data_IF_152918692233
#
_entry.id   IF_152918692233
#
_cell.length_a   1.000
_cell.length_b   1.000
_cell.length_c   1.000
_cell.angle_alpha   90.00
_cell.angle_beta   90.00
_cell.angle_gamma   90.00
#
_symmetry.space_group_name_H-M   'P 1'
#
loop_
_entity.id
_entity.type
_entity.pdbx_description
1 polymer ?
#
# COMPACT_ATOMS: atom_id res chain seq x y z
N UNK A 1 35.34 1.41 19.19
CA UNK A 1 34.74 -0.34 20.10
C UNK A 1 33.47 -0.30 20.34
N UNK A 2 32.22 0.60 20.33
CA UNK A 2 31.19 0.76 20.35
C UNK A 2 29.71 0.87 19.62
N UNK A 3 29.80 0.69 18.28
CA UNK A 3 28.91 0.73 17.41
C UNK A 3 28.81 -0.34 16.87
N UNK A 4 29.55 -1.63 16.87
CA UNK A 4 28.91 -3.31 16.55
C UNK A 4 28.71 -3.83 17.12
N UNK A 5 28.73 -3.46 18.14
CA UNK A 5 27.69 -4.58 19.19
C UNK A 5 25.82 -4.37 19.84
N UNK A 6 25.90 -2.79 19.14
CA UNK A 6 24.25 -2.88 19.41
C UNK A 6 23.33 -3.08 17.69
N UNK A 7 24.11 -3.47 16.88
CA UNK A 7 23.67 -4.19 16.02
C UNK A 7 24.03 -5.65 15.46
N UNK A 8 24.23 -6.11 16.54
CA UNK A 8 24.40 -7.69 16.62
C UNK A 8 23.55 -8.09 17.20
N UNK A 9 22.52 -7.78 18.06
CA UNK A 9 21.00 -8.73 18.64
C UNK A 9 20.20 -8.65 17.66
N UNK A 10 19.87 -7.51 16.84
CA UNK A 10 18.42 -7.94 15.80
C UNK A 10 18.70 -8.59 14.72
N UNK A 11 19.94 -8.71 13.99
CA UNK A 11 19.73 -10.10 13.12
C UNK A 11 20.46 -11.14 13.29
N UNK A 12 20.42 -11.51 14.21
CA UNK A 12 20.69 -12.44 15.05
C UNK A 12 19.83 -13.43 16.29
N UNK A 13 18.26 -13.07 16.03
CA UNK A 13 17.67 -13.63 16.67
C UNK A 13 17.22 -15.13 16.08
N UNK A 14 17.53 -16.07 16.75
CA UNK A 14 17.01 -17.48 16.39
C UNK A 14 15.75 -17.59 16.46
N UNK A 15 15.31 -17.60 15.03
CA UNK A 15 13.42 -17.47 14.65
C UNK A 15 12.78 -18.76 15.78
N UNK A 16 12.99 -18.65 16.79
CA UNK A 16 12.44 -18.63 17.97
C UNK A 16 10.54 -19.23 17.28
N UNK A 17 10.15 -20.50 16.68
CA UNK A 17 9.00 -20.21 16.31
C UNK A 17 7.60 -20.53 17.23
N UNK A 18 6.38 -20.23 16.70
CA UNK A 18 5.36 -20.11 17.60
C UNK A 18 5.45 -20.75 19.15
N UNK A 19 6.59 -21.81 18.86
CA UNK A 19 6.51 -22.57 20.24
C UNK A 19 7.29 -22.22 21.23
N UNK A 20 8.14 -20.75 20.69
CA UNK A 20 9.32 -20.52 22.15
C UNK A 20 8.77 -19.39 22.22
N UNK A 21 7.88 -18.52 21.48
CA UNK A 21 7.48 -17.19 22.26
C UNK A 21 7.28 -17.23 23.83
N UNK A 22 6.42 -18.77 24.27
CA UNK A 22 5.97 -18.55 25.40
C UNK A 22 7.46 -19.00 26.77
N UNK A 23 8.98 -19.20 26.17
CA UNK A 23 9.97 -18.98 26.68
C UNK A 23 10.63 -17.49 26.70
N UNK A 24 10.55 -16.73 25.74
CA UNK A 24 10.65 -15.62 25.88
C UNK A 24 10.08 -14.71 27.28
N UNK A 25 8.34 -14.77 27.08
CA UNK A 25 7.31 -14.43 27.81
C UNK A 25 8.01 -15.33 29.73
N UNK A 26 8.20 -15.86 29.29
CA UNK A 26 9.17 -16.39 30.98
C UNK A 26 10.20 -16.27 31.48
N UNK A 27 11.29 -15.52 30.51
CA UNK A 27 12.53 -15.01 31.05
C UNK A 27 11.79 -13.52 31.47
N UNK A 28 11.12 -12.74 30.61
CA UNK A 28 10.34 -11.73 31.08
C UNK A 28 9.81 -11.59 32.09
N UNK A 29 9.27 -12.33 32.62
CA UNK A 29 8.15 -12.69 34.20
C UNK A 29 9.55 -12.87 35.31
N UNK A 30 10.62 -13.18 34.95
CA UNK A 30 11.52 -13.88 35.74
C UNK A 30 12.44 -12.74 36.09
N UNK A 31 12.30 -11.95 35.05
CA UNK A 31 13.53 -10.54 35.00
C UNK A 31 12.45 -9.51 35.89
N UNK A 32 11.71 -9.14 35.36
CA UNK A 32 11.01 -7.95 35.86
C UNK A 32 10.17 -8.19 36.88
N UNK A 33 9.47 -9.41 37.11
CA UNK A 33 8.54 -9.95 37.78
C UNK A 33 7.08 -9.26 37.51
N UNK A 34 6.46 -9.24 38.15
CA UNK A 34 4.75 -9.04 37.70
C UNK A 34 4.47 -7.66 37.84
N UNK A 35 4.81 -7.45 39.23
CA UNK A 35 5.54 -5.56 39.68
C UNK A 35 6.08 -4.87 38.56
N UNK A 36 6.76 -5.06 38.43
CA UNK A 36 8.16 -4.62 37.51
C UNK A 36 7.11 -4.45 35.94
N UNK A 37 6.78 -5.51 35.69
CA UNK A 37 6.09 -5.19 34.43
C UNK A 37 4.67 -4.06 34.68
N UNK A 38 4.13 -4.13 35.53
CA UNK A 38 2.68 -3.36 36.07
C UNK A 38 3.31 -1.87 36.11
N UNK A 39 4.75 -1.55 36.24
CA UNK A 39 5.06 -0.46 36.53
C UNK A 39 5.90 0.25 35.41
N UNK A 40 6.21 -0.60 34.45
CA UNK A 40 6.61 -0.42 32.87
C UNK A 40 5.85 0.24 32.77
N UNK A 41 4.16 -0.53 32.21
CA UNK A 41 3.22 -0.33 31.49
C UNK A 41 3.09 1.02 31.89
N UNK A 42 2.40 1.07 33.41
CA UNK A 42 1.96 2.50 34.08
C UNK A 42 2.96 3.71 33.26
N UNK A 43 4.06 2.80 33.64
CA UNK A 43 5.54 4.47 33.15
C UNK A 43 5.27 5.22 31.70
N UNK A 44 5.25 3.91 30.47
CA UNK A 44 4.73 4.15 29.39
C UNK A 44 3.37 4.65 29.24
N UNK A 45 2.26 4.47 30.03
CA UNK A 45 0.93 5.06 30.06
C UNK A 45 1.01 6.22 30.23
N UNK A 46 1.53 7.05 31.34
CA UNK A 46 2.04 8.24 31.88
C UNK A 46 2.96 9.13 30.87
N UNK A 47 3.87 8.30 30.25
CA UNK A 47 4.52 9.48 29.02
C UNK A 47 3.51 9.43 28.17
N UNK A 48 2.96 8.81 27.59
CA UNK A 48 1.99 9.12 26.48
C UNK A 48 0.70 9.85 26.89
N UNK A 49 0.70 10.18 28.34
CA UNK A 49 -0.60 10.94 28.47
C UNK A 49 0.07 12.73 28.24
N UNK A 50 1.46 12.29 29.23
CA UNK A 50 2.48 13.55 28.92
C UNK A 50 2.43 14.06 27.22
N UNK A 51 2.86 13.54 26.41
CA UNK A 51 2.76 13.31 24.87
C UNK A 51 1.19 14.06 24.30
N UNK A 52 -0.06 13.61 24.80
CA UNK A 52 -1.32 14.06 25.07
C UNK A 52 -1.18 15.32 24.99
N UNK A 53 -0.77 15.65 26.39
CA UNK A 53 -1.07 17.10 26.34
C UNK A 53 -0.13 18.33 26.36
N UNK A 54 0.48 18.18 25.51
CA UNK A 54 1.58 18.65 24.72
C UNK A 54 0.80 19.28 23.52
N UNK A 55 0.15 17.96 22.99
CA UNK A 55 -0.52 18.24 21.47
C UNK A 55 -1.79 18.97 21.86
N UNK A 56 -2.15 18.74 22.91
CA UNK A 56 -3.64 19.52 23.18
C UNK A 56 -3.20 21.00 23.81
N UNK A 57 -2.01 21.29 24.20
CA UNK A 57 -1.42 22.95 24.37
C UNK A 57 -1.33 23.69 23.60
N UNK A 58 -0.77 22.83 22.15
CA UNK A 58 -0.50 23.59 20.90
C UNK A 58 -1.62 23.73 19.71
N UNK A 59 -2.75 23.20 20.43
CA UNK A 59 -4.09 23.51 19.51
C UNK A 59 -3.95 23.03 18.17
N UNK A 60 -2.95 23.28 17.58
CA UNK A 60 -3.12 22.73 16.00
C UNK A 60 -3.53 21.04 15.71
N UNK A 61 -3.14 20.48 16.61
CA UNK A 61 -3.78 18.97 16.49
C UNK A 61 -5.06 18.12 16.86
N UNK A 62 -5.34 17.21 16.57
CA UNK A 62 -6.51 16.38 16.98
C UNK A 62 -6.20 15.35 17.40
N UNK A 63 -6.91 14.97 18.77
CA UNK A 63 -6.62 13.23 19.05
C UNK A 63 -7.51 12.52 18.19
N UNK A 64 -7.44 11.42 17.68
CA UNK A 64 -8.23 10.95 16.63
C UNK A 64 -9.22 9.92 17.62
N UNK A 65 -8.65 9.45 18.92
CA UNK A 65 -9.04 8.10 19.71
C UNK A 65 -8.42 9.11 21.46
N UNK A 66 -9.28 8.50 22.13
CA UNK A 66 -8.86 8.28 23.55
C UNK A 66 -7.60 7.55 23.63
N UNK A 67 -6.86 8.40 24.58
CA UNK A 67 -5.02 7.71 24.75
C UNK A 67 -5.19 6.70 26.15
N UNK A 68 -5.68 5.57 25.76
CA UNK A 68 -5.92 4.19 26.78
C UNK A 68 -4.53 3.95 27.21
N UNK A 69 -3.75 3.59 26.64
CA UNK A 69 -2.59 2.92 26.76
C UNK A 69 -0.97 3.94 26.64
N UNK A 70 0.30 3.20 25.93
CA UNK A 70 0.82 4.21 25.57
C UNK A 70 1.36 4.45 24.13
N UNK A 71 0.10 4.32 23.34
CA UNK A 71 -0.03 4.96 21.98
C UNK A 71 -0.98 6.27 21.71
N UNK A 72 -0.69 7.36 20.76
CA UNK A 72 -1.45 8.18 20.64
C UNK A 72 -1.58 8.56 19.45
N UNK A 73 -3.07 8.30 19.10
CA UNK A 73 -3.07 8.56 17.64
C UNK A 73 -3.55 10.10 17.66
N UNK A 74 -2.96 11.13 16.80
CA UNK A 74 -3.30 12.26 16.27
C UNK A 74 -2.86 12.46 15.12
N UNK A 75 -3.82 13.88 14.63
CA UNK A 75 -3.76 14.06 13.31
C UNK A 75 -3.66 16.02 13.51
N UNK A 76 -3.22 16.44 12.15
CA UNK A 76 -3.42 17.92 11.83
C UNK A 76 -5.29 18.33 11.98
N UNK A 77 -5.63 19.22 12.40
CA UNK A 77 -6.89 19.67 12.57
C UNK A 77 -7.19 19.95 10.47
N UNK A 78 -8.46 19.34 10.68
CA UNK A 78 -9.18 19.18 9.17
C UNK A 78 -8.48 18.98 8.02
N UNK A 79 -7.44 18.36 7.96
CA UNK A 79 -6.96 17.83 6.75
C UNK A 79 -5.99 16.82 6.34
N UNK A 80 -6.24 16.13 5.61
CA UNK A 80 -5.60 14.51 5.37
C UNK A 80 -4.14 14.73 5.21
N UNK A 81 -4.10 15.52 4.05
CA UNK A 81 -2.67 16.00 3.53
C UNK A 81 -1.95 16.49 3.80
N UNK A 82 -2.07 17.26 4.86
CA UNK A 82 -1.02 18.14 5.11
C UNK A 82 -0.79 16.87 6.75
N UNK A 83 -1.38 16.32 7.35
CA UNK A 83 -0.65 15.17 7.88
C UNK A 83 -0.04 13.99 7.29
N UNK A 84 0.05 13.17 5.73
CA UNK A 84 0.35 12.82 4.99
C UNK A 84 1.78 13.34 4.87
N UNK A 85 1.60 14.98 4.34
CA UNK A 85 2.86 15.25 4.24
C UNK A 85 3.70 15.89 5.16
N UNK A 86 3.47 16.14 6.73
CA UNK A 86 3.65 16.21 8.01
C UNK A 86 4.20 14.85 8.17
N UNK A 87 4.15 13.68 7.86
CA UNK A 87 4.44 12.31 7.70
C UNK A 87 5.65 11.58 6.88
N UNK A 88 5.71 12.31 6.04
CA UNK A 88 6.90 12.38 4.80
C UNK A 88 7.67 13.35 4.99
N UNK A 89 7.73 14.27 5.48
CA UNK A 89 8.78 14.99 6.02
C UNK A 89 9.22 14.69 6.87
N UNK A 90 8.97 14.49 8.17
CA UNK A 90 9.38 13.63 9.41
C UNK A 90 10.26 11.93 9.20
N UNK A 91 9.87 11.42 8.28
CA UNK A 91 10.37 10.29 7.49
C UNK A 91 11.58 10.56 7.17
N UNK A 92 11.84 11.88 6.14
CA UNK A 92 12.48 11.99 5.71
C UNK A 92 13.82 12.82 6.43
N UNK A 93 13.36 13.45 7.56
CA UNK A 93 14.41 14.05 9.03
C UNK A 93 14.76 12.87 9.42
N UNK A 94 13.67 11.96 10.40
CA UNK A 94 14.86 10.76 10.39
C UNK A 94 15.18 10.98 11.92
N UNK A 95 15.02 12.06 12.30
CA UNK A 95 14.96 12.16 13.87
C UNK A 95 13.84 11.27 14.70
N UNK A 96 13.12 11.39 14.73
CA UNK A 96 11.92 10.28 14.89
C UNK A 96 11.11 9.11 13.78
N UNK A 97 10.83 8.61 14.40
CA UNK A 97 9.68 7.67 13.09
C UNK A 97 8.52 7.51 13.88
N UNK A 98 7.08 7.88 13.30
CA UNK A 98 5.80 7.16 13.21
C UNK A 98 5.41 6.55 12.55
N UNK A 99 4.14 5.92 12.66
CA UNK A 99 3.52 5.01 12.12
C UNK A 99 2.50 5.30 11.13
N UNK A 100 1.94 6.05 10.49
CA UNK A 100 0.57 6.64 9.79
C UNK A 100 -0.05 5.07 9.88
N UNK A 101 -1.53 5.43 10.01
CA UNK A 101 -2.64 4.46 9.41
C UNK A 101 -3.91 5.52 9.46
N UNK A 102 -5.34 4.91 8.37
CA UNK A 102 -6.29 5.33 7.85
C UNK A 102 -7.20 4.84 8.14
N UNK A 103 -8.39 5.13 8.27
CA UNK A 103 -9.79 4.50 8.28
C UNK A 103 -10.57 5.29 7.69
N UNK A 104 -11.97 4.58 7.34
CA UNK A 104 -12.96 5.62 6.53
C UNK A 104 -14.27 5.13 7.48
N UNK A 105 -14.63 7.02 8.52
CA UNK A 105 -15.52 7.32 8.81
C UNK A 105 -15.76 8.22 9.52
N UNK A 106 -16.59 9.51 9.08
CA UNK A 106 -18.05 9.52 7.35
C UNK A 106 -17.34 9.92 6.40
N UNK A 107 -15.99 10.26 6.47
CA UNK A 107 -14.46 10.59 5.68
C UNK A 107 -13.34 9.57 5.70
N UNK A 108 -12.77 9.52 4.79
CA UNK A 108 -11.30 9.01 5.30
C UNK A 108 -10.67 9.92 5.89
N UNK A 109 -10.00 9.30 7.14
CA UNK A 109 -9.08 9.94 8.38
C UNK A 109 -7.61 9.35 8.04
N UNK A 110 -7.08 10.34 7.79
CA UNK A 110 -5.91 9.90 7.69
C UNK A 110 -4.76 10.21 9.02
N UNK A 111 -4.14 9.61 9.94
CA UNK A 111 -3.63 10.21 11.32
C UNK A 111 -2.31 9.48 11.65
N UNK A 112 -1.24 9.38 12.33
CA UNK A 112 -0.09 9.52 12.99
C UNK A 112 0.10 8.68 14.46
N UNK A 113 0.71 7.72 13.96
CA UNK A 113 0.19 6.95 15.88
C UNK A 113 2.00 7.51 16.60
N UNK A 114 1.83 8.14 17.41
CA UNK A 114 2.99 7.90 18.46
C UNK A 114 2.75 6.75 19.30
N UNK A 115 3.89 5.80 19.39
CA UNK A 115 4.57 4.63 20.27
C UNK A 115 5.46 4.85 21.38
N UNK A 116 5.33 4.37 22.84
CA UNK A 116 6.57 4.85 23.14
C UNK A 116 7.02 3.17 23.34
N UNK A 117 7.71 3.37 22.21
CA UNK A 117 9.01 1.93 22.09
C UNK A 117 9.86 1.86 23.08
N UNK A 118 10.45 2.78 23.23
CA UNK A 118 11.85 2.48 24.23
C UNK A 118 11.88 2.03 25.46
N UNK A 119 12.63 1.08 25.88
CA UNK A 119 12.54 0.36 27.18
C UNK A 119 13.06 1.75 28.32
N UNK A 120 14.03 2.75 27.91
CA UNK A 120 14.29 3.76 28.85
C UNK A 120 13.63 4.98 28.89
N UNK A 121 12.65 4.83 27.95
CA UNK A 121 11.87 6.56 27.90
C UNK A 121 11.48 7.12 29.43
N UNK A 122 11.57 8.14 29.01
CA UNK A 122 12.06 9.85 29.34
C UNK A 122 10.77 10.65 29.24
N UNK A 123 10.62 11.99 29.99
CA UNK A 123 9.64 12.85 29.73
C UNK A 123 10.41 13.45 28.97
N UNK A 124 12.01 13.88 29.06
CA UNK A 124 12.78 14.63 28.02
C UNK A 124 12.63 14.05 26.90
N UNK A 125 12.74 12.41 26.22
CA UNK A 125 12.55 12.12 24.92
C UNK A 125 11.28 12.33 24.80
N UNK A 126 10.43 12.52 25.24
CA UNK A 126 8.99 13.05 24.63
C UNK A 126 8.85 14.24 24.79
N UNK A 127 9.33 15.14 25.12
CA UNK A 127 9.30 16.62 24.69
C UNK A 127 10.42 16.60 23.76
N UNK A 128 11.34 15.71 23.68
CA UNK A 128 12.36 15.94 22.02
C UNK A 128 11.38 15.82 20.96
N UNK A 129 10.79 14.83 20.73
CA UNK A 129 9.48 13.59 20.02
C UNK A 129 8.79 14.83 19.83
N UNK A 130 7.91 15.62 20.72
CA UNK A 130 6.80 16.46 20.57
C UNK A 130 7.56 18.33 19.93
N UNK A 131 8.57 18.46 20.15
CA UNK A 131 9.25 19.29 19.69
C UNK A 131 9.93 19.38 18.01
N UNK A 132 10.30 17.96 17.63
CA UNK A 132 10.51 17.91 16.21
C UNK A 132 9.16 17.80 15.18
N UNK A 133 7.87 17.28 16.14
CA UNK A 133 6.78 17.33 15.37
C UNK A 133 6.02 18.57 15.20
N UNK A 134 6.29 19.66 15.78
CA UNK A 134 6.11 21.05 15.78
C UNK A 134 6.73 21.79 14.92
N UNK A 135 8.32 21.31 15.08
CA UNK A 135 9.37 22.02 14.22
C UNK A 135 8.71 21.39 12.65
N UNK A 136 8.36 20.71 12.36
CA UNK A 136 8.13 20.10 11.17
C UNK A 136 6.64 21.13 10.62
N UNK A 137 5.67 20.71 12.21
CA UNK A 137 4.74 21.38 11.50
C UNK A 137 4.42 23.08 11.53
N UNK A 138 5.63 23.77 11.84
CA UNK A 138 5.94 24.95 11.39
C UNK A 138 6.16 25.41 10.23
N UNK A 139 7.28 24.02 9.55
CA UNK A 139 7.67 24.19 8.29
C UNK A 139 6.48 24.12 7.08
N UNK A 140 5.99 23.58 7.72
CA UNK A 140 4.33 22.95 6.86
C UNK A 140 3.81 24.07 6.15
N UNK A 141 3.49 25.46 7.01
CA UNK A 141 2.97 26.41 7.45
C UNK A 141 2.95 27.15 5.84
N UNK A 142 2.17 27.28 4.59
CA UNK A 142 1.99 27.93 4.06
C UNK A 142 1.28 29.10 3.93
N UNK A 143 2.68 30.42 3.65
CA UNK A 143 2.38 31.45 3.84
C UNK A 143 0.97 32.20 3.35
N UNK A 144 0.54 33.39 3.97
CA UNK A 144 -0.31 33.71 3.19
C UNK A 144 -0.35 34.13 1.77
N UNK A 145 0.76 34.76 1.33
CA UNK A 145 1.13 34.36 -0.30
C UNK A 145 1.21 33.46 -0.83
N UNK A 146 1.74 32.48 -0.50
CA UNK A 146 1.77 31.27 -0.97
C UNK A 146 0.80 30.68 -1.27
N UNK A 147 -0.46 30.62 -0.44
CA UNK A 147 -1.96 30.23 -0.07
C UNK A 147 -2.32 31.41 -1.67
N UNK A 148 -1.99 32.44 -1.72
CA UNK A 148 -2.52 33.11 -2.65
C UNK A 148 -2.05 32.47 -4.19
N UNK A 149 -0.72 32.09 -4.45
CA UNK A 149 0.00 32.41 -5.49
C UNK A 149 -0.76 31.05 -5.85
N UNK A 150 -1.14 29.68 -4.85
CA UNK A 150 -1.59 28.73 -5.35
C UNK A 150 -2.98 28.65 -5.73
N UNK A 151 -3.97 29.64 -5.21
CA UNK A 151 -5.20 30.04 -5.66
C UNK A 151 -5.08 30.45 -7.45
N UNK A 152 -4.37 30.91 -7.46
CA UNK A 152 -4.45 32.03 -8.80
C UNK A 152 -3.56 30.99 -9.86
N UNK A 153 -2.56 30.34 -9.52
CA UNK A 153 -2.19 29.05 -10.20
C UNK A 153 -3.18 28.36 -10.89
N UNK A 154 -4.02 27.52 -9.61
CA UNK A 154 -4.97 26.98 -9.89
C UNK A 154 -6.27 27.13 -10.37
N UNK A 155 -6.51 28.65 -10.39
CA UNK A 155 -7.93 29.21 -11.40
C UNK A 155 -7.30 29.16 -12.70
N UNK A 156 -5.81 29.68 -13.34
CA UNK A 156 -5.36 29.43 -14.69
C UNK A 156 -5.17 28.44 -14.87
N UNK A 157 -4.04 27.10 -14.17
CA UNK A 157 -4.07 25.67 -14.87
C UNK A 157 -5.52 24.60 -14.64
N UNK A 158 -6.31 24.93 -14.00
CA UNK A 158 -7.00 23.61 -13.69
C UNK A 158 -6.84 22.50 -13.15
N UNK A 159 -5.31 22.61 -12.71
CA UNK A 159 -4.99 21.30 -12.15
C UNK A 159 -4.88 20.98 -10.66
N UNK A 160 -5.01 19.09 -10.17
CA UNK A 160 -4.93 19.42 -9.00
C UNK A 160 -4.33 20.26 -8.33
N UNK A 161 -4.45 20.34 -6.51
CA UNK A 161 -3.50 20.97 -5.75
C UNK A 161 -2.57 20.72 -5.76
N UNK A 162 -2.49 19.19 -5.51
CA UNK A 162 -1.13 18.53 -5.11
C UNK A 162 -0.17 18.73 -6.28
N UNK A 163 -0.31 19.15 -7.57
CA UNK A 163 0.44 19.34 -8.67
C UNK A 163 0.70 20.89 -9.00
N UNK A 164 -0.06 21.55 -8.40
CA UNK A 164 0.12 23.04 -8.23
C UNK A 164 1.09 23.54 -7.14
N UNK A 165 1.30 22.59 -6.01
CA UNK A 165 2.30 22.89 -5.03
C UNK A 165 3.18 22.34 -5.65
N UNK A 166 3.67 20.98 -6.33
CA UNK A 166 4.76 20.79 -7.08
C UNK A 166 4.88 21.81 -7.68
N UNK A 167 4.48 22.20 -8.82
CA UNK A 167 5.26 23.25 -9.55
C UNK A 167 5.38 24.92 -9.02
N UNK A 168 4.70 25.05 -8.16
CA UNK A 168 5.30 26.34 -7.33
C UNK A 168 6.47 26.04 -6.32
N UNK A 169 6.29 24.84 -5.95
CA UNK A 169 8.06 24.87 -5.17
C UNK A 169 9.55 24.26 -6.11
N UNK A 170 9.02 24.03 -6.99
CA UNK A 170 10.33 24.10 -7.65
C UNK A 170 10.33 25.20 -8.17
N UNK A 171 9.96 26.12 -8.27
CA UNK A 171 10.00 27.17 -9.18
C UNK A 171 10.00 28.81 -7.88
N UNK A 172 10.26 28.37 -6.36
CA UNK A 172 10.58 28.80 -5.31
C UNK A 172 8.93 30.04 -4.92
N UNK A 173 7.66 29.57 -5.60
CA UNK A 173 6.55 30.12 -5.63
C UNK A 173 6.39 31.48 -6.67
N UNK A 174 7.10 31.12 -7.20
CA UNK A 174 6.56 32.09 -8.04
C UNK A 174 5.90 31.85 -9.67
N UNK A 175 4.93 32.57 -9.47
CA UNK A 175 3.43 31.93 -9.86
C UNK A 175 3.86 32.26 -11.52
N UNK A 176 4.58 33.45 -12.60
CA UNK A 176 4.90 33.89 -13.59
C UNK A 176 5.46 32.76 -14.03
N UNK A 177 7.18 32.51 -13.07
CA UNK A 177 7.45 31.41 -13.66
C UNK A 177 6.57 30.11 -13.49
N UNK A 178 6.47 29.35 -12.45
CA UNK A 178 5.60 28.59 -12.66
C UNK A 178 4.67 28.14 -13.87
N UNK A 179 3.65 28.83 -14.22
CA UNK A 179 3.14 29.21 -15.36
C UNK A 179 3.51 29.11 -16.88
N UNK A 180 5.04 29.51 -17.06
CA UNK A 180 5.66 29.50 -18.02
C UNK A 180 6.60 28.23 -18.34
N UNK A 181 6.47 27.87 -17.04
CA UNK A 181 7.40 26.15 -17.08
C UNK A 181 5.85 25.53 -17.70
N UNK A 182 4.92 25.27 -16.83
CA UNK A 182 4.17 24.50 -17.42
C UNK A 182 3.48 24.75 -18.27
N UNK A 183 3.84 25.94 -19.16
CA UNK A 183 3.21 26.21 -20.57
C UNK A 183 4.31 25.52 -21.85
N UNK A 184 5.76 25.68 -21.13
CA UNK A 184 6.89 25.77 -22.55
C UNK A 184 7.24 24.37 -22.12
N UNK A 185 6.96 23.46 -20.96
CA UNK A 185 7.06 22.36 -21.27
C UNK A 185 6.43 21.02 -21.98
N UNK A 186 6.30 21.76 -23.24
CA UNK A 186 5.39 20.73 -24.52
C UNK A 186 4.53 20.50 -24.33
N UNK A 187 3.51 20.16 -23.36
CA UNK A 187 2.34 20.19 -22.53
C UNK A 187 1.36 21.19 -23.81
N UNK A 188 1.50 21.22 -25.12
CA UNK A 188 0.47 22.09 -26.09
C UNK A 188 -0.59 21.43 -25.57
N UNK A 189 -1.66 22.15 -26.12
CA UNK A 189 -3.05 21.30 -26.05
C UNK A 189 -3.36 19.97 -26.49
N UNK A 190 -2.79 19.16 -26.10
CA UNK A 190 -3.28 17.52 -26.00
C UNK A 190 -4.10 17.68 -24.72
N UNK A 191 -4.67 18.54 -24.56
CA UNK A 191 -5.80 18.44 -23.65
C UNK A 191 -6.82 17.79 -24.17
N UNK A 192 -6.95 15.94 -23.53
CA UNK A 192 -7.87 15.22 -23.48
C UNK A 192 -8.78 15.57 -23.47
N UNK A 193 -10.23 15.75 -24.14
CA UNK A 193 -11.23 16.32 -24.04
C UNK A 193 -12.25 15.49 -23.12
N UNK A 194 -12.54 16.36 -22.24
CA UNK A 194 -13.06 15.47 -20.92
C UNK A 194 -14.62 15.40 -21.95
N UNK A 195 -15.22 16.42 -23.02
CA UNK A 195 -16.46 16.02 -23.32
C UNK A 195 -16.53 15.12 -23.99
N UNK A 196 -15.10 14.99 -24.53
CA UNK A 196 -15.07 13.29 -25.20
C UNK A 196 -14.80 12.01 -24.53
N UNK A 197 -14.38 12.42 -23.70
CA UNK A 197 -14.49 10.91 -22.43
C UNK A 197 -15.97 11.04 -22.26
N UNK A 198 -16.49 12.21 -21.64
CA UNK A 198 -17.67 11.99 -21.07
C UNK A 198 -19.28 11.48 -21.80
N UNK A 199 -18.82 11.76 -23.19
CA UNK A 199 -19.49 11.54 -24.32
C UNK A 199 -19.28 9.83 -24.34
N UNK A 200 -18.27 9.26 -24.54
CA UNK A 200 -17.57 7.50 -24.77
C UNK A 200 -18.27 7.32 -23.75
N UNK A 201 -18.00 7.50 -22.21
CA UNK A 201 -18.12 6.69 -21.11
C UNK A 201 -20.19 7.06 -21.88
N UNK A 202 -21.05 7.84 -21.81
CA UNK A 202 -22.10 7.70 -22.00
C UNK A 202 -22.76 6.40 -23.17
N UNK A 203 -21.87 6.47 -23.78
CA UNK A 203 -22.26 5.27 -24.93
C UNK A 203 -22.29 3.65 -24.11
N UNK A 204 -21.17 3.56 -23.05
CA UNK A 204 -21.19 2.16 -22.62
C UNK A 204 -21.95 2.36 -21.26
N UNK A 205 -22.46 3.62 -20.61
CA UNK A 205 -23.49 3.20 -19.09
C UNK A 205 -24.24 2.55 -19.50
N UNK A 206 -25.01 1.90 -18.09
CA UNK A 206 -25.68 0.93 -18.39
C UNK A 206 -27.45 2.14 -18.13
N UNK A 207 -28.37 1.56 -18.45
CA UNK A 207 -29.76 2.57 -19.44
C UNK A 207 -30.27 2.97 -17.66
N UNK A 208 -30.12 2.06 -16.94
CA UNK A 208 -31.14 1.62 -15.32
C UNK A 208 -30.54 2.69 -14.21
N UNK A 209 -28.75 2.13 -14.42
CA UNK A 209 -28.15 3.13 -13.89
C UNK A 209 -26.89 3.95 -14.61
N UNK A 210 -27.23 5.18 -14.53
CA UNK A 210 -26.21 6.01 -15.59
C UNK A 210 -24.82 6.78 -14.97
N UNK A 211 -25.04 6.41 -13.63
CA UNK A 211 -23.68 6.62 -13.25
C UNK A 211 -22.41 5.49 -13.44
N UNK A 212 -22.90 4.40 -13.22
CA UNK A 212 -22.01 2.91 -13.84
C UNK A 212 -21.91 2.46 -15.35
N UNK A 213 -21.06 1.94 -15.70
CA UNK A 213 -20.66 0.98 -16.95
C UNK A 213 -20.92 -0.57 -16.15
N UNK A 214 -21.79 -0.99 -16.39
CA UNK A 214 -21.80 -2.48 -15.64
C UNK A 214 -21.62 -4.26 -16.71
N UNK A 215 -21.87 -4.43 -16.30
CA UNK A 215 -21.44 -5.43 -17.12
C UNK A 215 -20.76 -5.54 -18.56
N UNK A 216 -22.59 -5.32 -19.37
CA UNK A 216 -22.49 -5.43 -20.38
C UNK A 216 -22.23 -4.39 -21.09
N UNK A 217 -22.28 -3.23 -20.25
CA UNK A 217 -21.07 -2.02 -20.79
C UNK A 217 -19.82 -2.53 -20.86
N UNK A 218 -19.35 -3.02 -19.75
CA UNK A 218 -18.13 -3.75 -20.16
C UNK A 218 -17.51 -4.01 -21.15
N UNK A 219 -18.71 -5.52 -21.53
CA UNK A 219 -18.12 -6.24 -22.51
C UNK A 219 -17.93 -5.80 -23.58
N UNK A 220 -18.82 -4.84 -23.80
CA UNK A 220 -18.85 -3.99 -25.35
C UNK A 220 -17.21 -2.91 -25.32
N UNK A 221 -17.20 -2.22 -24.46
CA UNK A 221 -15.86 -1.38 -23.92
C UNK A 221 -14.59 -2.73 -24.28
N UNK A 222 -14.29 -3.42 -23.45
CA UNK A 222 -13.00 -4.32 -23.34
C UNK A 222 -13.17 -5.57 -24.41
N UNK A 223 -14.10 -6.27 -24.82
CA UNK A 223 -13.86 -6.98 -25.43
C UNK A 223 -14.51 -6.49 -27.01
N UNK A 224 -15.61 -6.03 -27.31
CA UNK A 224 -16.08 -5.48 -28.69
C UNK A 224 -15.14 -4.80 -28.99
N UNK A 225 -14.80 -3.41 -28.15
CA UNK A 225 -13.71 -2.30 -28.81
C UNK A 225 -12.73 -2.56 -28.82
N UNK A 226 -12.18 -2.31 -27.62
CA UNK A 226 -10.87 -2.89 -27.21
C UNK A 226 -10.20 -4.03 -27.48
N UNK A 227 -10.98 -4.73 -28.00
CA UNK A 227 -10.87 -6.16 -28.93
C UNK A 227 -9.40 -7.08 -28.07
N UNK A 228 -10.11 -6.98 -26.34
CA UNK A 228 -9.32 -7.42 -25.26
C UNK A 228 -10.40 -8.47 -24.29
N UNK A 229 -9.63 -9.93 -24.30
CA UNK A 229 -10.56 -10.77 -23.33
C UNK A 229 -10.36 -10.18 -22.41
N UNK A 230 -11.66 -10.73 -21.68
CA UNK A 230 -11.71 -10.67 -19.97
C UNK A 230 -11.17 -11.37 -19.50
N UNK A 231 -10.95 -12.44 -19.96
CA UNK A 231 -9.91 -13.16 -19.26
C UNK A 231 -8.65 -13.13 -19.52
N UNK A 232 -8.33 -11.78 -20.16
CA UNK A 232 -6.43 -11.71 -20.14
C UNK A 232 -6.23 -10.91 -19.47
N UNK A 233 -4.93 -10.59 -18.98
CA UNK A 233 -4.52 -10.05 -18.03
C UNK A 233 -4.08 -8.06 -18.00
N UNK A 234 -4.35 -7.87 -19.39
CA UNK A 234 -5.08 -7.09 -20.09
C UNK A 234 -6.16 -6.12 -19.39
N UNK A 235 -7.12 -7.05 -19.16
CA UNK A 235 -8.22 -6.33 -18.55
C UNK A 235 -8.13 -5.96 -16.96
N UNK A 236 -7.50 -7.21 -16.65
CA UNK A 236 -6.97 -6.60 -14.89
C UNK A 236 -6.17 -5.16 -14.77
N UNK A 237 -5.12 -5.03 -16.29
CA UNK A 237 -4.42 -3.70 -15.89
C UNK A 237 -5.18 -2.43 -16.46
N UNK A 238 -6.15 -2.43 -17.19
CA UNK A 238 -7.11 -1.32 -17.52
C UNK A 238 -7.62 -1.42 -15.91
N UNK A 239 -8.30 -2.42 -15.10
CA UNK A 239 -9.16 -1.81 -13.69
C UNK A 239 -8.21 -1.47 -13.20
N UNK A 240 -6.90 -2.13 -12.90
CA UNK A 240 -5.40 -1.18 -12.33
C UNK A 240 -5.34 0.16 -12.67
N UNK A 241 -4.99 0.77 -13.90
CA UNK A 241 -4.92 1.69 -14.26
C UNK A 241 -6.07 2.99 -13.95
N UNK A 242 -7.30 2.28 -14.11
CA UNK A 242 -8.27 3.26 -13.98
C UNK A 242 -8.79 2.94 -12.49
N UNK A 243 -8.31 2.91 -11.81
CA UNK A 243 -8.04 2.57 -9.76
C UNK A 243 -10.10 2.05 -9.61
N UNK A 244 -10.33 0.57 -10.51
CA UNK A 244 -11.22 0.33 -10.41
C UNK A 244 -11.63 -0.38 -8.91
N UNK A 245 -12.56 -0.50 -8.26
CA UNK A 245 -13.05 -0.70 -7.18
C UNK A 245 -13.45 -2.11 -6.59
N UNK A 246 -14.56 -2.28 -8.13
CA UNK A 246 -15.42 -3.31 -8.28
C UNK A 246 -15.15 -4.00 -9.99
N UNK A 247 -15.23 -5.41 -9.14
CA UNK A 247 -14.72 -6.21 -10.67
C UNK A 247 -16.41 -6.49 -11.23
N UNK A 248 -16.01 -5.76 -12.80
CA UNK A 248 -17.27 -5.94 -13.82
C UNK A 248 -17.95 -4.97 -13.57
N UNK A 249 -17.46 -3.93 -13.20
CA UNK A 249 -17.96 -2.36 -13.32
C UNK A 249 -17.13 -1.24 -13.28
N UNK A 250 -17.38 -0.56 -13.69
CA UNK A 250 -16.58 0.68 -13.47
C UNK A 250 -17.44 2.18 -13.12
N UNK A 251 -17.24 2.90 -12.46
CA UNK A 251 -17.75 3.95 -11.91
C UNK A 251 -17.63 5.30 -13.14
N UNK A 252 -18.45 6.57 -12.99
CA UNK A 252 -18.00 7.21 -13.95
C UNK A 252 -16.67 8.33 -13.56
N UNK A 253 -16.67 8.10 -12.46
CA UNK A 253 -15.34 8.60 -11.75
C UNK A 253 -14.04 8.16 -12.17
N UNK A 254 -13.91 6.64 -12.10
CA UNK A 254 -13.26 5.93 -12.23
C UNK A 254 -12.66 6.08 -13.65
N UNK A 255 -13.84 5.54 -14.62
CA UNK A 255 -13.70 5.68 -15.74
C UNK A 255 -12.82 6.91 -16.57
N UNK A 256 -13.68 8.20 -16.33
CA UNK A 256 -13.42 9.60 -16.29
C UNK A 256 -11.46 9.64 -16.05
N UNK A 257 -11.13 9.26 -14.89
CA UNK A 257 -9.71 9.53 -14.13
C UNK A 257 -9.20 8.22 -14.85
N UNK A 258 -9.36 7.24 -14.90
CA UNK A 258 -8.25 6.25 -15.99
C UNK A 258 -8.08 6.83 -17.50
N UNK A 259 -9.52 7.60 -18.23
CA UNK A 259 -9.03 7.64 -19.25
C UNK A 259 -8.17 9.02 -19.68
N UNK A 260 -8.07 9.97 -18.37
CA UNK A 260 -7.25 11.34 -18.28
C UNK A 260 -5.64 11.14 -17.74
N UNK A 261 -5.76 9.98 -16.82
CA UNK A 261 -4.87 9.51 -16.39
C UNK A 261 -3.75 8.89 -17.17
N UNK A 262 -4.16 8.52 -18.30
CA UNK A 262 -3.71 7.33 -19.65
C UNK A 262 -3.12 8.88 -20.77
N UNK A 263 -3.92 9.51 -20.41
CA UNK A 263 -3.62 10.34 -21.78
C UNK A 263 -4.45 10.44 -22.88
N UNK A 264 -5.90 9.91 -22.50
CA UNK A 264 -6.84 9.77 -23.73
C UNK A 264 -8.07 9.58 -23.65
N UNK A 265 -8.41 9.87 -25.15
CA UNK A 265 -10.17 10.46 -24.94
C UNK A 265 -11.07 9.42 -25.72
N UNK A 266 -10.31 8.51 -26.13
CA UNK A 266 -11.12 7.78 -27.28
C UNK A 266 -9.99 6.49 -27.20
N UNK A 267 -11.66 5.49 -27.84
CA UNK A 267 -11.23 3.86 -27.45
C UNK A 267 -9.50 3.69 -28.50
N UNK A 268 -9.16 4.15 -29.46
CA UNK A 268 -8.57 4.15 -30.42
C UNK A 268 -7.06 4.61 -29.96
N UNK A 269 -7.28 5.73 -29.40
CA UNK A 269 -5.99 6.21 -28.49
C UNK A 269 -5.84 5.73 -27.22
N UNK A 270 -6.18 5.02 -26.70
CA UNK A 270 -6.35 3.47 -25.32
C UNK A 270 -5.81 2.68 -26.48
N UNK A 271 -6.54 1.69 -26.94
CA UNK A 271 -6.01 0.51 -27.89
C UNK A 271 -4.03 0.62 -28.30
N UNK A 272 -4.28 1.94 -28.65
CA UNK A 272 -2.83 1.94 -29.52
C UNK A 272 -1.74 2.28 -28.12
N UNK A 273 -1.77 2.33 -27.14
CA UNK A 273 -1.11 2.49 -25.52
C UNK A 273 -1.06 1.47 -25.01
N UNK A 274 -1.70 0.59 -25.53
CA UNK A 274 -2.35 -0.62 -23.96
C UNK A 274 -0.82 -1.88 -24.48
N UNK A 275 -0.41 -1.81 -25.52
CA UNK A 275 0.82 -2.68 -25.50
C UNK A 275 2.25 -2.41 -24.68
N UNK A 276 2.22 -1.07 -24.74
CA UNK A 276 3.14 -0.58 -24.20
C UNK A 276 2.77 -0.13 -22.64
N UNK A 277 1.89 -0.58 -22.62
CA UNK A 277 1.25 -0.35 -20.72
C UNK A 277 1.24 -1.60 -20.71
N UNK A 278 1.06 -3.09 -21.05
CA UNK A 278 1.15 -3.62 -20.97
C UNK A 278 2.68 -4.13 -20.53
N UNK A 279 3.64 -3.87 -21.77
CA UNK A 279 5.37 -3.95 -21.58
C UNK A 279 5.54 -3.46 -20.22
N UNK A 280 5.50 -2.01 -20.10
CA UNK A 280 6.17 -1.56 -18.99
C UNK A 280 5.67 -1.80 -17.70
N UNK A 281 4.30 -2.46 -17.41
CA UNK A 281 3.32 -3.31 -16.46
C UNK A 281 4.19 -4.50 -15.77
N UNK A 282 4.47 -5.32 -16.82
CA UNK A 282 4.17 -6.93 -16.58
C UNK A 282 6.40 -6.68 -16.98
N UNK A 283 7.22 -6.08 -17.17
CA UNK A 283 9.01 -5.62 -17.11
C UNK A 283 9.33 -4.74 -15.86
N UNK A 284 8.36 -4.13 -15.08
CA UNK A 284 8.83 -3.56 -14.01
C UNK A 284 8.33 -3.71 -13.07
N UNK A 285 9.41 -4.47 -12.00
CA UNK A 285 9.21 -5.16 -10.94
C UNK A 285 8.15 -4.40 -9.84
N UNK A 286 8.22 -2.91 -9.58
CA UNK A 286 7.54 -2.18 -8.98
C UNK A 286 6.21 -1.85 -9.53
N UNK A 287 5.74 -2.18 -10.64
CA UNK A 287 4.37 -2.03 -11.32
C UNK A 287 3.80 -3.26 -11.13
N UNK A 288 4.62 -4.43 -11.34
CA UNK A 288 4.14 -5.85 -11.38
C UNK A 288 3.54 -6.10 -9.84
N UNK A 289 4.26 -5.65 -8.91
CA UNK A 289 4.11 -6.14 -7.68
C UNK A 289 3.20 -5.42 -7.07
N UNK A 290 2.99 -3.91 -7.52
CA UNK A 290 1.91 -2.69 -7.31
C UNK A 290 0.74 -3.73 -7.88
N UNK A 291 0.62 -3.92 -9.07
CA UNK A 291 -0.58 -4.76 -9.78
C UNK A 291 -1.19 -5.95 -9.35
N UNK A 292 -0.17 -6.86 -8.86
CA UNK A 292 -0.33 -8.08 -7.87
C UNK A 292 -0.98 -7.91 -6.60
N UNK A 293 -0.55 -6.71 -6.69
CA UNK A 293 -1.48 -6.16 -4.52
C UNK A 293 -2.64 -5.77 -5.06
N UNK A 294 -2.75 -5.03 -6.17
CA UNK A 294 -4.43 -4.45 -6.46
C UNK A 294 -4.98 -5.78 -6.67
N UNK A 295 -4.78 -6.99 -7.34
CA UNK A 295 -5.47 -8.08 -7.76
C UNK A 295 -6.29 -8.60 -6.61
N UNK A 296 -5.62 -8.73 -5.05
CA UNK A 296 -5.97 -9.14 -4.14
C UNK A 296 -7.44 -7.93 -3.26
N UNK A 297 -7.21 -7.02 -3.53
CA UNK A 297 -8.16 -6.44 -2.98
C UNK A 297 -9.29 -5.87 -4.15
N UNK A 298 -9.15 -6.22 -5.55
CA UNK A 298 -10.16 -6.16 -6.41
C UNK A 298 -11.22 -7.81 -6.27
N UNK A 299 -9.89 -8.32 -6.06
CA UNK A 299 -11.13 -10.13 -6.20
C UNK A 299 -11.74 -9.74 -4.84
N UNK A 300 -11.72 -9.05 -3.74
CA UNK A 300 -12.33 -9.02 -2.87
C UNK A 300 -13.44 -7.71 -2.82
N UNK A 301 -14.06 -7.16 -3.63
CA UNK A 301 -14.73 -6.20 -4.23
C UNK A 301 -15.65 -6.09 -3.15
N UNK A 302 -16.49 -7.53 -2.64
CA UNK A 302 -17.70 -7.33 -1.92
C UNK A 302 -17.16 -7.49 -0.33
N UNK A 303 -16.50 -7.14 -0.62
CA UNK A 303 -15.72 -7.15 1.31
C UNK A 303 -14.31 -6.59 1.14
N UNK A 304 -14.44 -5.18 0.96
CA UNK A 304 -13.21 -4.58 1.18
C UNK A 304 -11.90 -4.95 2.57
N UNK A 305 -12.93 -5.18 3.82
CA UNK A 305 -12.33 -5.17 4.96
C UNK A 305 -11.67 -6.89 5.33
N UNK A 306 -12.19 -7.64 3.82
CA UNK A 306 -12.08 -9.26 4.00
C UNK A 306 -10.51 -9.55 4.03
N UNK A 307 -9.75 -9.78 4.75
CA UNK A 307 -7.89 -10.21 5.03
C UNK A 307 -7.82 -11.36 4.39
N UNK A 308 -8.64 -12.04 3.98
CA UNK A 308 -8.69 -13.63 3.32
C UNK A 308 -9.28 -13.35 1.17
N UNK A 309 -8.74 -13.90 0.26
CA UNK A 309 -9.63 -13.96 -0.41
C UNK A 309 -9.87 -15.63 -0.69
N UNK A 310 -11.15 -16.07 -1.32
CA UNK A 310 -11.22 -17.32 -1.53
C UNK A 310 -10.48 -17.82 -2.65
N UNK A 311 -10.74 -19.81 -2.13
CA UNK A 311 -9.73 -20.37 -2.86
C UNK A 311 -9.77 -20.22 -4.67
N UNK A 312 -10.95 -20.18 -4.64
CA UNK A 312 -11.03 -20.40 -6.01
C UNK A 312 -10.67 -18.78 -7.11
N UNK A 313 -11.16 -17.77 -6.24
CA UNK A 313 -10.42 -16.48 -6.71
C UNK A 313 -9.12 -16.54 -6.96
N UNK A 314 -8.57 -16.90 -5.51
CA UNK A 314 -7.07 -16.54 -5.97
C UNK A 314 -6.48 -17.58 -7.29
N UNK A 315 -6.71 -18.76 -7.15
CA UNK A 315 -6.22 -19.61 -8.22
C UNK A 315 -6.74 -19.11 -9.55
N UNK A 316 -8.04 -18.29 -9.62
CA UNK A 316 -8.22 -17.45 -11.19
C UNK A 316 -7.59 -16.21 -10.89
N UNK A 317 -6.88 -15.47 -9.95
CA UNK A 317 -5.83 -14.36 -10.06
C UNK A 317 -4.70 -14.85 -10.21
N UNK A 318 -4.45 -15.81 -9.80
CA UNK A 318 -2.95 -16.75 -9.81
C UNK A 318 -2.52 -16.73 -11.15
N UNK A 319 -3.84 -17.78 -11.71
CA UNK A 319 -3.39 -17.68 -12.79
C UNK A 319 -3.21 -16.75 -14.13
N UNK A 320 -3.90 -15.72 -13.95
CA UNK A 320 -4.18 -14.40 -14.75
C UNK A 320 -2.60 -14.03 -14.44
N UNK A 321 -1.91 -13.67 -13.11
CA UNK A 321 -0.59 -12.97 -12.91
C UNK A 321 0.24 -13.92 -13.52
N UNK A 322 0.45 -15.14 -13.09
CA UNK A 322 1.60 -15.80 -13.01
C UNK A 322 1.74 -16.89 -14.07
N UNK A 323 0.59 -17.07 -15.02
CA UNK A 323 0.74 -18.20 -15.90
C UNK A 323 1.68 -17.57 -16.71
N UNK A 324 3.17 -18.92 -17.44
CA UNK A 324 4.27 -18.62 -17.89
C UNK A 324 5.52 -17.98 -17.28
N UNK A 325 4.79 -17.74 -15.82
CA UNK A 325 5.90 -16.55 -15.18
C UNK A 325 6.77 -17.18 -14.32
N UNK A 326 5.62 -18.52 -13.65
CA UNK A 326 6.16 -19.49 -12.39
C UNK A 326 5.51 -20.63 -12.59
N UNK A 327 6.77 -21.41 -12.76
CA UNK A 327 6.96 -23.02 -13.13
C UNK A 327 6.34 -23.58 -12.67
N UNK A 328 6.13 -23.89 -11.23
CA UNK A 328 5.45 -24.62 -10.54
C UNK A 328 4.14 -24.06 -10.20
N UNK A 329 3.70 -23.02 -10.57
CA UNK A 329 2.18 -22.73 -10.44
C UNK A 329 1.04 -23.79 -10.94
N UNK A 330 1.29 -24.87 -11.48
CA UNK A 330 0.23 -25.97 -11.45
C UNK A 330 -0.11 -26.92 -10.01
N UNK A 331 1.52 -27.23 -9.78
CA UNK A 331 1.79 -27.66 -8.32
C UNK A 331 1.34 -27.22 -7.01
N UNK A 332 1.58 -26.01 -7.25
CA UNK A 332 0.65 -24.72 -6.32
C UNK A 332 -0.30 -25.27 -6.18
N UNK A 333 -1.28 -24.63 -7.27
CA UNK A 333 -2.80 -25.13 -7.52
C UNK A 333 -3.37 -26.74 -6.90
N UNK A 334 -2.60 -26.96 -7.09
CA UNK A 334 -3.27 -28.85 -6.79
C UNK A 334 -2.56 -29.05 -5.58
N UNK A 335 -1.64 -28.51 -4.76
CA UNK A 335 -1.10 -28.40 -3.28
C UNK A 335 -2.09 -27.57 -2.47
N UNK A 336 -2.82 -26.83 -3.04
CA UNK A 336 -4.16 -25.84 -2.55
C UNK A 336 -5.57 -26.83 -2.27
N UNK A 337 -5.53 -27.11 -3.62
CA UNK A 337 -6.55 -27.55 -4.13
C UNK A 337 -7.06 -29.27 -3.28
N UNK A 338 -5.98 -30.22 -3.11
CA UNK A 338 -5.73 -31.28 -2.50
C UNK A 338 -5.20 -31.30 -0.70
N UNK A 339 -4.65 -29.94 -0.19
CA UNK A 339 -4.06 -30.11 0.60
C UNK A 339 -4.86 -28.89 1.77
N UNK A 340 -4.57 -28.01 1.45
CA UNK A 340 -5.11 -26.60 2.24
C UNK A 340 -6.72 -26.27 2.28
N UNK A 341 -7.47 -26.36 1.02
CA UNK A 341 -8.91 -26.22 0.88
C UNK A 341 -9.39 -25.25 1.52
N UNK A 342 -8.58 -23.93 1.80
CA UNK A 342 -9.18 -22.76 2.55
C UNK A 342 -8.82 -21.67 1.90
N UNK A 343 -9.38 -20.54 2.35
CA UNK A 343 -9.12 -18.77 1.53
C UNK A 343 -7.34 -18.49 2.12
N UNK A 344 -6.94 -17.62 1.39
CA UNK A 344 -5.81 -16.92 0.79
C UNK A 344 -6.01 -16.00 2.04
N UNK A 345 -4.85 -15.68 2.71
CA UNK A 345 -4.57 -14.25 3.64
C UNK A 345 -3.82 -13.55 2.68
N UNK A 346 -4.44 -12.02 3.28
CA UNK A 346 -3.36 -11.18 2.78
C UNK A 346 -2.03 -11.31 2.26
N UNK A 347 -1.71 -11.53 3.18
CA UNK A 347 -0.54 -11.53 3.86
C UNK A 347 0.86 -12.77 3.30
N UNK A 348 -0.62 -14.31 2.98
CA UNK A 348 0.13 -15.29 2.16
C UNK A 348 0.54 -15.18 0.52
N UNK A 349 -1.17 -13.94 0.42
CA UNK A 349 -0.66 -13.47 -1.09
C UNK A 349 0.04 -12.73 -1.34
N UNK A 350 0.59 -11.94 -0.49
CA UNK A 350 1.60 -10.65 -0.67
C UNK A 350 3.29 -11.37 -0.66
N UNK A 351 3.19 -12.15 0.11
CA UNK A 351 4.32 -13.19 0.04
C UNK A 351 4.93 -14.14 -0.64
N UNK A 352 3.77 -15.13 -1.20
CA UNK A 352 4.19 -16.14 -2.24
C UNK A 352 4.65 -15.33 -3.39
N UNK A 353 4.16 -13.24 -3.80
CA UNK A 353 4.92 -12.62 -5.01
C UNK A 353 6.27 -13.08 -4.40
N UNK A 354 6.65 -12.76 -3.09
CA UNK A 354 8.48 -12.81 -3.18
C UNK A 354 9.09 -13.74 -3.43
N UNK A 355 8.19 -14.88 -2.78
CA UNK A 355 8.46 -16.33 -2.86
C UNK A 355 8.85 -16.58 -4.44
N UNK A 356 7.77 -16.47 -5.71
CA UNK A 356 7.81 -16.28 -6.81
C UNK A 356 9.09 -15.90 -7.42
N UNK A 357 9.90 -14.94 -6.82
CA UNK A 357 10.54 -13.91 -7.82
C UNK A 357 12.48 -14.32 -6.81
N UNK A 358 12.36 -15.04 -5.66
CA UNK A 358 13.61 -15.81 -5.10
C UNK A 358 13.59 -17.11 -5.00
N UNK A 359 12.76 -17.95 -5.69
CA UNK A 359 12.82 -19.54 -5.25
C UNK A 359 13.16 -19.93 -6.59
N UNK A 360 14.29 -20.89 -6.67
CA UNK A 360 14.60 -21.74 -7.92
C UNK A 360 13.83 -22.93 -8.16
N UNK A 361 14.26 -23.52 -9.38
CA UNK A 361 13.54 -24.54 -9.30
C UNK A 361 13.61 -25.81 -8.83
N UNK A 362 14.24 -26.15 -7.89
CA UNK A 362 14.50 -26.89 -7.13
C UNK A 362 13.93 -26.76 -5.53
N UNK A 363 13.74 -25.90 -5.30
CA UNK A 363 13.75 -25.59 -4.26
C UNK A 363 14.57 -25.40 -2.85
N UNK A 364 16.11 -25.24 -3.60
CA UNK A 364 17.27 -25.73 -3.08
C UNK A 364 17.60 -24.52 -2.16
N UNK A 365 17.49 -22.99 -2.39
CA UNK A 365 17.67 -21.97 -1.61
C UNK A 365 16.66 -21.57 -0.79
N UNK A 366 15.59 -22.24 -0.96
CA UNK A 366 14.29 -21.79 0.37
C UNK A 366 15.06 -22.47 1.59
N UNK A 367 14.71 -21.52 2.70
CA UNK A 367 15.13 -21.45 3.84
C UNK A 367 13.66 -21.48 4.71
N UNK A 368 13.52 -22.74 5.17
CA UNK A 368 12.63 -23.23 6.14
C UNK A 368 12.80 -22.88 7.62
N UNK A 369 12.99 -21.81 8.05
CA UNK A 369 13.47 -21.15 9.05
C UNK A 369 13.10 -19.52 8.71
N UNK A 370 12.78 -19.28 7.67
CA UNK A 370 12.57 -17.76 7.13
C UNK A 370 11.47 -17.24 7.34
N UNK A 371 10.99 -16.18 7.73
CA UNK A 371 9.86 -15.80 8.15
C UNK A 371 8.51 -15.78 7.20
N UNK A 372 8.33 -17.08 6.19
CA UNK A 372 7.24 -17.17 5.43
C UNK A 372 6.03 -17.22 6.08
N UNK A 373 4.65 -17.57 5.33
CA UNK A 373 3.51 -17.73 6.00
C UNK A 373 4.11 -19.48 5.78
N UNK A 374 3.01 -20.00 6.70
CA UNK A 374 3.40 -21.41 6.91
C UNK A 374 2.55 -22.43 5.56
N UNK A 375 1.72 -22.01 5.06
CA UNK A 375 1.43 -22.19 3.73
C UNK A 375 2.47 -22.77 2.56
N UNK A 376 3.37 -21.66 2.34
CA UNK A 376 4.47 -21.66 1.50
C UNK A 376 5.24 -22.78 2.12
N UNK A 377 6.01 -22.58 3.44
CA UNK A 377 6.67 -23.85 3.84
C UNK A 377 6.22 -24.96 3.58
N UNK A 378 4.85 -25.35 4.10
CA UNK A 378 3.91 -26.37 3.54
C UNK A 378 4.17 -27.12 1.92
N UNK A 379 3.64 -25.98 1.74
CA UNK A 379 4.22 -26.15 0.11
C UNK A 379 5.81 -26.97 -0.79
N UNK A 380 6.33 -25.78 0.02
CA UNK A 380 7.97 -26.64 -0.30
C UNK A 380 7.67 -27.99 -0.09
N UNK A 381 7.34 -28.01 1.29
CA UNK A 381 7.64 -29.39 1.82
C UNK A 381 6.64 -30.58 0.74
N UNK A 382 5.80 -30.30 0.25
CA UNK A 382 5.00 -31.03 -1.01
C UNK A 382 5.47 -31.43 -1.91
N UNK A 383 5.95 -30.33 -2.57
CA UNK A 383 6.61 -30.14 -4.02
C UNK A 383 7.72 -30.54 -4.32
N UNK A 384 8.80 -30.26 -3.12
CA UNK A 384 10.46 -30.91 -2.81
C UNK A 384 10.51 -32.35 -3.34
N UNK A 385 10.11 -33.33 -2.87
CA UNK A 385 9.92 -34.27 -3.24
C UNK A 385 9.29 -34.65 -4.85
N UNK A 386 8.80 -34.07 -5.31
CA UNK A 386 7.72 -34.23 -6.67
C UNK A 386 8.93 -33.70 -7.76
N UNK A 387 9.79 -32.68 -7.41
CA UNK A 387 10.79 -32.11 -8.18
C UNK A 387 11.85 -32.41 -8.03
N UNK A 388 11.96 -32.96 -6.72
CA UNK A 388 13.43 -33.96 -6.97
C UNK A 388 13.56 -35.37 -6.54
N UNK A 389 12.66 -36.53 -7.51
CA UNK A 389 12.49 -37.16 -6.92
C UNK A 389 13.83 -38.62 -6.28
N UNK A 390 14.84 -38.32 -6.60
CA UNK A 390 16.54 -39.32 -6.68
C UNK A 390 17.23 -38.05 -4.78
N UNK A 391 16.38 -37.63 -4.74
CA UNK A 391 16.91 -36.92 -3.24
C UNK A 391 16.29 -37.15 -2.03
N UNK A 392 15.58 -38.55 -1.96
CA UNK A 392 14.32 -39.00 -0.80
C UNK A 392 15.49 -40.13 -0.32
N UNK A 393 16.83 -40.40 -0.21
CA UNK A 393 17.38 -41.22 0.96
C UNK A 393 18.69 -40.78 1.92
N UNK A 394 18.00 -40.15 2.63
CA UNK A 394 19.15 -39.82 3.87
C UNK A 394 17.94 -38.97 5.06
N UNK A 395 16.96 -39.45 5.66
CA UNK A 395 17.02 -39.24 7.31
C UNK A 395 15.96 -40.57 8.27
N UNK A 396 15.97 -41.75 7.69
CA UNK A 396 15.52 -42.86 7.98
C UNK A 396 16.67 -43.67 8.68
N UNK A 397 17.57 -42.71 9.98
CA UNK A 397 18.20 -44.19 10.63
C UNK A 397 19.02 -42.94 11.78
N UNK A 398 18.37 -42.74 12.77
CA UNK A 398 18.57 -43.09 14.28
C UNK A 398 18.16 -42.21 15.06
#
# INVERSE_FOLDING_TARGET
MSQEYSNFCQHWHIPLGRRFRSLKLWFLLRCYGVEGLKEYIRRHVRLAHHFKDHLLADGRFDLVAEVKMGLVCFRLKQDNQLTEKLHHELDADGRIHLVSSSFHHPEQIYFLRFAVCYQHADEDQIDYSFNVIKEMADKNKLSSSQKNALSEFRTVTRCSEDKAIGYLQSLKWNLQSALNEFFSSGRAMNTVDENKIEQLFNQYRDKDCPTRILKTGMVRFISQDLKIDLTNVMALIIAWKFNAKTQGEFTKEEFMEGMLNLDCDSVESLRAKLPGIEKNTMENIDNYKSLYHYAFSFANAENPLAKNLGLDEAIAYWTLLLSGRYMHLDLWFKFLQEKHKKPVSQDTWKLFFEFVQITDPKFDNFDMNGAWPYLIDAFVEYAKPVVNPDGGNSMDTL
#
